data_IF_719440819917
#
_entry.id   IF_719440819917
#
_cell.length_a   1.000
_cell.length_b   1.000
_cell.length_c   1.000
_cell.angle_alpha   90.00
_cell.angle_beta   90.00
_cell.angle_gamma   90.00
#
_symmetry.space_group_name_H-M   'P 1'
#
loop_
_entity.id
_entity.type
_entity.pdbx_description
1 polymer ?
#
# COMPACT_ATOMS: atom_id res chain seq x y z
N UNK A 1 -8.43 15.56 -4.37
CA UNK A 1 -7.05 15.21 -3.46
C UNK A 1 -6.45 15.30 -4.29
N UNK A 2 -4.64 16.22 -3.50
CA UNK A 2 -3.96 16.72 -4.50
C UNK A 2 -3.13 15.24 -4.82
N UNK A 3 -3.54 14.29 -4.19
CA UNK A 3 -2.55 13.01 -4.81
C UNK A 3 -3.29 12.37 -5.64
N UNK A 4 -2.72 11.89 -6.90
CA UNK A 4 -3.43 11.43 -7.73
C UNK A 4 -3.61 9.69 -7.44
N UNK A 5 -4.33 9.09 -8.77
CA UNK A 5 -4.45 7.33 -7.57
C UNK A 5 -3.25 7.19 -8.88
N UNK A 6 -2.90 7.77 -9.60
CA UNK A 6 -0.97 6.94 -9.90
C UNK A 6 -0.05 7.30 -9.01
N UNK A 7 0.15 8.24 -8.61
CA UNK A 7 1.05 9.13 -7.31
C UNK A 7 0.82 7.77 -5.96
N UNK A 8 -0.70 7.90 -5.73
CA UNK A 8 -0.62 6.48 -4.81
C UNK A 8 -0.17 5.38 -5.04
N UNK A 9 -0.40 4.74 -6.35
CA UNK A 9 0.02 3.44 -6.71
C UNK A 9 1.61 3.33 -6.63
N UNK A 10 2.14 4.60 -6.68
CA UNK A 10 3.91 4.74 -6.85
C UNK A 10 4.27 4.65 -5.32
N UNK A 11 3.64 5.45 -4.52
CA UNK A 11 3.66 5.51 -3.26
C UNK A 11 3.80 4.40 -2.65
N UNK A 12 2.73 3.84 -2.87
CA UNK A 12 2.71 2.80 -1.98
C UNK A 12 3.92 1.11 -2.54
N UNK A 13 3.95 1.11 -3.72
CA UNK A 13 5.00 0.09 -4.13
C UNK A 13 6.20 0.88 -3.57
N UNK A 14 6.48 1.87 -3.52
CA UNK A 14 7.92 2.68 -3.13
C UNK A 14 8.33 1.99 -1.84
N UNK A 15 7.07 2.18 -1.46
CA UNK A 15 6.81 2.10 0.49
C UNK A 15 7.03 0.79 0.68
N UNK A 16 6.83 -0.31 -0.23
CA UNK A 16 6.57 -2.14 -0.46
C UNK A 16 8.23 -2.39 -0.65
N UNK A 17 8.37 -2.16 -1.45
CA UNK A 17 9.84 -2.09 -1.97
C UNK A 17 11.06 -2.00 -0.51
N UNK A 18 10.49 -0.67 0.28
CA UNK A 18 11.24 -0.45 1.31
C UNK A 18 11.74 -1.40 2.41
N UNK A 19 9.96 -2.12 2.64
CA UNK A 19 9.91 -2.54 4.18
C UNK A 19 9.39 -3.89 3.41
N UNK A 20 9.14 -4.34 2.42
CA UNK A 20 8.39 -5.66 2.37
C UNK A 20 8.65 -6.19 0.77
N UNK A 21 9.74 -6.38 0.03
CA UNK A 21 10.68 -6.90 -0.48
C UNK A 21 9.64 -8.12 -1.08
N UNK A 22 9.67 -7.99 -2.66
CA UNK A 22 8.82 -9.35 -2.88
C UNK A 22 7.27 -9.37 -3.59
N UNK A 23 6.75 -8.11 -3.05
CA UNK A 23 5.27 -7.49 -3.04
C UNK A 23 4.65 -6.93 -3.55
N UNK A 24 3.79 -6.38 -4.52
CA UNK A 24 3.59 -5.47 -4.94
C UNK A 24 1.93 -5.11 -4.91
N UNK A 25 1.91 -4.43 -5.28
CA UNK A 25 0.47 -3.39 -4.83
C UNK A 25 -0.55 -3.46 -6.61
N UNK A 26 -1.65 -3.90 -6.39
CA UNK A 26 -2.47 -3.99 -7.48
C UNK A 26 -2.32 -3.13 -8.58
N UNK A 27 -2.55 -2.72 -9.35
CA UNK A 27 -2.46 -1.60 -10.17
C UNK A 27 -3.96 -0.83 -10.27
N UNK A 28 -4.41 -1.24 -9.74
CA UNK A 28 -6.59 -0.71 -9.01
C UNK A 28 -6.00 0.20 -7.56
N UNK A 29 -6.10 1.29 -7.73
CA UNK A 29 -6.62 2.14 -6.27
C UNK A 29 -7.71 2.27 -6.18
N UNK A 30 -8.27 2.07 -4.80
CA UNK A 30 -9.76 2.31 -4.84
C UNK A 30 -9.90 3.72 -3.78
N UNK A 31 -10.23 4.76 -4.46
CA UNK A 31 -10.68 6.09 -3.90
C UNK A 31 -11.52 6.22 -3.13
N UNK A 32 -11.41 6.96 -2.10
CA UNK A 32 -12.54 6.88 -0.85
C UNK A 32 -11.84 8.48 -0.71
N UNK A 33 -13.10 9.00 0.03
CA UNK A 33 -12.96 10.43 0.27
C UNK A 33 -11.64 10.71 1.78
N UNK A 34 -10.55 11.61 1.19
CA UNK A 34 -9.32 11.44 1.80
C UNK A 34 -8.34 10.55 1.20
N UNK A 35 -8.43 9.27 0.91
CA UNK A 35 -7.75 8.38 0.84
C UNK A 35 -7.99 7.28 -0.35
N UNK A 36 -6.56 6.73 -0.53
CA UNK A 36 -6.60 5.02 -1.03
C UNK A 36 -6.49 4.47 -0.86
N UNK A 37 -7.34 3.29 -0.68
CA UNK A 37 -6.37 1.69 -0.92
C UNK A 37 -6.13 1.02 -2.18
N UNK A 38 -5.14 0.20 -1.42
CA UNK A 38 -4.65 -0.71 -2.74
C UNK A 38 -4.73 -2.17 -1.55
N UNK A 39 -4.78 -2.78 -2.93
CA UNK A 39 -4.56 -4.55 -2.13
C UNK A 39 -2.91 -4.75 -2.51
N UNK A 40 -2.21 -5.55 -2.08
CA UNK A 40 -0.97 -5.92 -1.46
C UNK A 40 -1.06 -7.64 -1.77
N UNK A 41 -0.20 -7.50 -2.73
CA UNK A 41 -0.21 -9.31 -3.85
C UNK A 41 1.19 -9.65 -3.88
N UNK A 42 1.28 -11.34 -3.65
CA UNK A 42 2.59 -11.78 -3.51
C UNK A 42 1.83 -13.10 -4.53
N UNK A 43 2.86 -13.59 -5.23
CA UNK A 43 2.34 -14.71 -6.73
C UNK A 43 1.32 -14.57 -7.27
N UNK A 44 0.03 -14.06 -7.22
CA UNK A 44 -1.13 -13.60 -7.52
C UNK A 44 -1.88 -13.92 -6.20
N UNK A 45 -1.59 -13.72 -4.99
CA UNK A 45 -2.40 -13.76 -4.21
C UNK A 45 -2.82 -12.49 -3.31
N UNK A 46 -3.76 -12.13 -2.89
CA UNK A 46 -3.91 -10.87 -1.78
C UNK A 46 -3.05 -11.36 -0.61
N UNK A 47 -2.49 -10.70 -0.03
CA UNK A 47 -1.54 -11.05 0.89
C UNK A 47 -2.20 -9.73 2.16
N UNK A 48 -2.52 -8.50 1.87
CA UNK A 48 -2.34 -7.45 2.53
C UNK A 48 -2.99 -6.13 1.83
N UNK A 49 -3.44 -5.16 3.04
CA UNK A 49 -4.15 -3.87 2.10
C UNK A 49 -3.82 -3.13 2.74
N UNK A 50 -3.29 -1.39 2.06
CA UNK A 50 -2.72 -0.21 3.03
C UNK A 50 -3.63 0.28 2.00
N UNK A 51 -3.28 1.64 2.83
CA UNK A 51 -3.72 3.03 2.17
C UNK A 51 -3.05 3.81 2.34
N UNK A 52 -2.92 4.91 1.16
CA UNK A 52 -2.72 6.28 1.06
C UNK A 52 -3.08 7.52 1.07
N UNK A 53 -2.60 8.60 1.75
CA UNK A 53 -3.64 9.78 2.29
C UNK A 53 -3.56 10.49 1.09
N UNK A 54 -5.08 10.57 0.82
CA UNK A 54 -4.98 11.84 -0.32
C UNK A 54 -4.15 13.05 -0.64
N UNK A 55 -3.84 13.40 0.37
CA UNK A 55 -3.55 14.74 0.94
C UNK A 55 -1.71 14.90 1.51
N UNK A 56 -1.13 13.72 1.87
CA UNK A 56 0.19 13.96 2.46
C UNK A 56 1.06 12.72 1.60
N UNK A 57 0.35 11.80 1.13
CA UNK A 57 0.97 10.69 0.95
C UNK A 57 1.21 9.20 1.87
N UNK A 58 0.85 9.80 2.87
CA UNK A 58 0.97 8.93 4.07
C UNK A 58 0.60 7.84 3.61
N UNK A 59 1.47 6.77 3.98
CA UNK A 59 1.06 5.41 4.04
C UNK A 59 0.40 4.54 5.29
N UNK A 60 -0.44 3.99 5.33
CA UNK A 60 -0.87 2.87 6.32
C UNK A 60 -1.20 1.48 6.19
N UNK A 61 -0.50 0.87 6.51
CA UNK A 61 -0.80 -1.03 6.36
C UNK A 61 -2.06 -1.13 7.36
N UNK A 62 -3.31 -1.69 6.79
CA UNK A 62 -3.97 -2.01 7.49
C UNK A 62 -3.92 -3.67 7.75
N UNK A 63 -3.68 -4.30 6.52
CA UNK A 63 -3.98 -6.03 7.15
C UNK A 63 -2.73 -6.64 6.59
N UNK A 64 -2.46 -7.48 6.96
CA UNK A 64 -1.69 -8.52 6.51
C UNK A 64 -1.65 -9.90 6.84
N UNK A 65 -1.19 -10.69 5.81
CA UNK A 65 -1.30 -12.40 6.10
C UNK A 65 0.09 -13.21 5.97
N UNK A 66 1.17 -12.31 5.88
CA UNK A 66 2.31 -12.94 5.65
C UNK A 66 3.21 -12.88 6.96
N UNK A 67 4.40 -13.08 6.60
CA UNK A 67 5.57 -13.51 7.62
C UNK A 67 6.16 -11.82 7.62
N UNK A 68 5.80 -11.09 8.38
CA UNK A 68 6.13 -9.71 8.12
C UNK A 68 6.25 -9.12 9.66
N UNK A 69 7.49 -8.42 9.93
CA UNK A 69 7.58 -8.52 11.39
C UNK A 69 8.17 -6.80 11.09
N UNK A 70 8.96 -6.41 10.41
CA UNK A 70 9.88 -5.88 10.98
C UNK A 70 9.18 -4.40 11.35
N UNK A 71 8.05 -3.91 10.50
CA UNK A 71 7.33 -2.80 10.34
C UNK A 71 6.55 -2.93 11.52
N UNK A 72 6.44 -3.64 12.58
CA UNK A 72 5.88 -3.50 13.54
C UNK A 72 6.48 -3.21 14.78
N UNK A 73 7.46 -3.50 14.38
CA UNK A 73 8.85 -3.27 15.09
C UNK A 73 9.13 -1.70 15.67
N UNK A 74 8.55 -1.19 14.81
CA UNK A 74 8.47 -0.22 14.96
C UNK A 74 8.70 0.34 15.95
#
# INVERSE_FOLDING_TARGET
MPVSSEQALETAQRYLDTYLLGVKVEEKADAFYGYYTLDIQRDGAIVGMLSVNGYTSQVFLHAWHGDFIEMSSE
#
